data_IF_388736256952
#
_entry.id   IF_388736256952
#
_cell.length_a   1.000
_cell.length_b   1.000
_cell.length_c   1.000
_cell.angle_alpha   90.00
_cell.angle_beta   90.00
_cell.angle_gamma   90.00
#
_symmetry.space_group_name_H-M   'P 1'
#
loop_
_entity.id
_entity.type
_entity.pdbx_description
1 polymer ?
#
# COMPACT_ATOMS: atom_id res chain seq x y z
N UNK A 1 -6.35 -16.52 23.39
CA UNK A 1 -5.10 -16.94 22.37
C UNK A 1 -5.60 -16.49 20.80
N UNK A 2 -4.48 -15.17 20.77
CA UNK A 2 -5.00 -14.92 19.01
C UNK A 2 -3.47 -14.10 19.42
N UNK A 3 -2.34 -14.84 18.54
CA UNK A 3 -1.18 -14.63 18.56
C UNK A 3 -0.42 -13.42 17.65
N UNK A 4 0.11 -12.39 18.73
CA UNK A 4 0.93 -10.87 17.99
C UNK A 4 1.41 -11.79 16.92
N UNK A 5 1.45 -11.33 16.08
CA UNK A 5 2.80 -11.76 14.76
C UNK A 5 4.07 -11.82 16.02
N UNK A 6 4.12 -12.54 15.54
CA UNK A 6 5.67 -12.89 15.92
C UNK A 6 6.65 -12.74 15.00
N UNK A 7 7.10 -11.54 15.34
CA UNK A 7 8.60 -10.81 14.81
C UNK A 7 9.32 -11.21 15.75
N UNK A 8 9.72 -12.73 15.72
CA UNK A 8 10.91 -13.03 16.49
C UNK A 8 12.11 -12.14 16.45
N UNK A 9 12.43 -12.19 17.31
CA UNK A 9 13.95 -11.52 18.09
C UNK A 9 14.67 -11.93 16.73
N UNK A 10 14.89 -10.76 15.47
CA UNK A 10 15.71 -10.88 14.13
C UNK A 10 16.98 -11.07 15.32
N UNK A 11 17.33 -12.37 14.75
CA UNK A 11 18.69 -13.16 15.14
C UNK A 11 19.85 -12.25 14.49
N UNK A 12 19.91 -10.99 15.27
CA UNK A 12 21.57 -10.52 15.18
C UNK A 12 22.55 -11.31 15.31
N UNK A 13 23.76 -11.87 15.14
CA UNK A 13 24.07 -11.04 13.52
C UNK A 13 23.91 -12.77 12.92
N UNK A 14 22.77 -13.12 12.23
CA UNK A 14 23.28 -13.97 10.74
C UNK A 14 24.17 -13.56 9.61
N UNK A 15 24.76 -12.25 9.59
CA UNK A 15 25.18 -11.80 8.43
C UNK A 15 26.71 -10.90 8.69
N UNK A 16 27.26 -11.38 8.17
CA UNK A 16 28.45 -10.61 7.75
C UNK A 16 28.19 -8.83 7.43
N UNK A 17 28.98 -7.85 7.77
CA UNK A 17 29.05 -6.03 7.16
C UNK A 17 28.78 -6.54 5.96
N UNK A 18 29.48 -6.96 4.85
CA UNK A 18 29.36 -6.87 3.59
C UNK A 18 27.66 -7.76 2.82
N UNK A 19 27.39 -8.61 3.55
CA UNK A 19 26.05 -9.13 3.27
C UNK A 19 25.23 -8.23 3.68
N UNK A 20 25.17 -8.02 4.77
CA UNK A 20 24.22 -6.68 4.98
C UNK A 20 24.82 -5.36 4.39
N UNK A 21 25.60 -4.71 3.87
CA UNK A 21 25.85 -3.86 2.56
C UNK A 21 25.47 -3.95 1.37
N UNK A 22 25.35 -5.24 1.05
CA UNK A 22 25.31 -5.93 -0.39
C UNK A 22 23.46 -6.27 -0.35
N UNK A 23 22.94 -7.10 0.82
CA UNK A 23 21.29 -6.61 0.75
C UNK A 23 20.66 -5.69 1.24
N UNK A 24 21.09 -4.60 1.65
CA UNK A 24 21.02 -2.98 1.69
C UNK A 24 20.83 -2.34 0.30
N UNK A 25 22.05 -2.42 -0.41
CA UNK A 25 21.64 -2.15 -1.45
C UNK A 25 20.78 -2.64 -2.61
N UNK A 26 20.31 -3.97 -2.54
CA UNK A 26 19.40 -5.24 -3.22
C UNK A 26 18.01 -4.80 -2.66
N UNK A 27 17.69 -3.82 -1.04
CA UNK A 27 16.55 -3.55 -0.74
C UNK A 27 16.23 -2.06 -1.32
N UNK A 28 17.56 -0.86 -1.13
CA UNK A 28 17.11 0.14 -2.14
C UNK A 28 16.94 -0.57 -3.93
N UNK A 29 17.31 -1.11 -4.14
CA UNK A 29 17.19 -1.02 -6.22
C UNK A 29 15.30 -1.81 -6.18
N UNK A 30 15.30 -2.70 -5.30
CA UNK A 30 13.72 -3.58 -5.26
C UNK A 30 13.03 -2.18 -4.78
N UNK A 31 12.81 -1.53 -4.15
CA UNK A 31 12.24 0.01 -3.71
C UNK A 31 12.11 0.43 -4.83
N UNK A 32 12.75 0.95 -4.98
CA UNK A 32 13.39 1.95 -6.34
C UNK A 32 12.11 1.38 -7.64
N UNK A 33 12.25 0.29 -7.57
CA UNK A 33 11.75 -0.37 -9.17
C UNK A 33 10.23 -0.61 -8.94
N UNK A 34 9.75 -1.13 -7.42
CA UNK A 34 8.34 -1.26 -7.21
C UNK A 34 7.35 0.29 -6.75
N UNK A 35 8.57 1.09 -6.41
CA UNK A 35 7.94 2.67 -6.51
C UNK A 35 7.42 3.08 -8.07
N UNK A 36 8.78 2.80 -8.55
CA UNK A 36 8.35 2.92 -10.18
C UNK A 36 7.19 2.09 -10.81
N UNK A 37 7.19 1.01 -10.68
CA UNK A 37 6.14 -0.21 -10.82
C UNK A 37 4.88 1.07 -10.83
N UNK A 38 4.36 0.95 -9.35
CA UNK A 38 3.29 1.78 -9.28
C UNK A 38 2.77 2.98 -9.31
N UNK A 39 3.67 3.93 -9.64
CA UNK A 39 4.12 5.27 -10.26
C UNK A 39 3.14 4.90 -11.97
N UNK A 40 3.89 3.98 -12.59
CA UNK A 40 3.34 3.67 -14.17
C UNK A 40 2.22 2.80 -14.35
N UNK A 41 1.46 2.35 -12.88
CA UNK A 41 0.60 1.75 -13.08
C UNK A 41 -0.60 2.26 -12.51
N UNK A 42 -1.41 3.24 -13.01
CA UNK A 42 -2.48 4.12 -12.53
C UNK A 42 -3.89 3.49 -11.91
N UNK A 43 -3.68 2.01 -12.06
CA UNK A 43 -4.80 1.22 -11.93
C UNK A 43 -4.62 0.60 -10.60
N UNK A 44 -3.46 0.63 -10.13
CA UNK A 44 -3.27 0.58 -8.63
C UNK A 44 -3.67 1.35 -7.72
N UNK A 45 -3.60 3.03 -7.99
CA UNK A 45 -3.91 3.63 -7.33
C UNK A 45 -5.84 3.95 -7.22
N UNK A 46 -5.81 3.77 -8.43
CA UNK A 46 -7.40 3.92 -8.61
C UNK A 46 -8.25 2.85 -7.47
N UNK A 47 -7.01 1.63 -7.85
CA UNK A 47 -7.84 0.47 -6.88
C UNK A 47 -7.41 0.33 -5.31
N UNK A 48 -6.23 0.89 -4.60
CA UNK A 48 -6.66 1.53 -3.33
C UNK A 48 -7.22 2.60 -3.00
N UNK A 49 -7.64 3.89 -4.00
CA UNK A 49 -8.49 5.02 -3.89
C UNK A 49 -9.79 4.02 -3.45
N UNK A 50 -10.39 3.27 -4.28
CA UNK A 50 -11.86 3.07 -4.27
C UNK A 50 -12.04 1.73 -2.72
N UNK A 51 -10.69 1.08 -2.87
CA UNK A 51 -10.74 0.26 -1.48
C UNK A 51 -10.97 0.94 -0.37
N UNK A 52 -9.97 1.69 -0.26
CA UNK A 52 -10.02 2.56 1.28
C UNK A 52 -11.50 3.74 1.65
N UNK A 53 -12.07 3.99 -0.02
CA UNK A 53 -13.48 4.55 0.01
C UNK A 53 -14.28 3.74 0.49
N UNK A 54 -14.07 2.36 0.20
CA UNK A 54 -14.89 1.38 0.32
C UNK A 54 -15.30 0.96 1.84
N UNK A 55 -14.16 0.96 2.20
CA UNK A 55 -13.62 0.77 3.88
C UNK A 55 -14.17 2.19 4.83
N UNK A 56 -13.67 3.05 4.41
CA UNK A 56 -14.26 4.57 5.41
C UNK A 56 -15.94 4.59 5.03
N UNK A 57 -16.29 4.51 4.14
CA UNK A 57 -17.65 4.26 3.99
C UNK A 57 -18.44 2.99 4.49
N UNK A 58 -18.43 1.83 4.39
CA UNK A 58 -19.04 0.46 5.06
C UNK A 58 -18.44 0.12 6.31
N UNK A 59 -17.05 0.96 7.10
CA UNK A 59 -16.51 0.89 8.24
C UNK A 59 -17.10 -0.31 8.93
N UNK A 60 -15.90 -1.91 7.88
CA UNK A 60 -16.36 -3.18 7.98
C UNK A 60 -16.05 -3.55 9.94
N UNK A 61 -16.26 -4.41 10.44
CA UNK A 61 -15.71 -4.58 12.05
C UNK A 61 -14.43 -5.67 11.58
N UNK A 62 -14.11 -6.59 10.62
CA UNK A 62 -13.00 -7.09 9.91
C UNK A 62 -12.19 -6.75 8.58
N UNK A 63 -11.72 -6.11 8.99
CA UNK A 63 -11.10 -5.40 7.83
C UNK A 63 -10.00 -6.24 6.90
N UNK A 64 -9.70 -7.21 7.32
CA UNK A 64 -9.02 -8.30 7.01
C UNK A 64 -9.47 -9.14 5.46
N UNK A 65 -11.23 -9.89 6.40
CA UNK A 65 -11.95 -10.24 5.96
C UNK A 65 -12.57 -9.64 4.66
N UNK A 66 -13.34 -8.36 4.91
CA UNK A 66 -13.41 -7.21 3.88
C UNK A 66 -12.52 -7.20 3.20
N UNK A 67 -11.09 -6.70 3.34
CA UNK A 67 -9.78 -6.70 1.91
C UNK A 67 -10.09 -8.18 1.28
N UNK A 68 -10.25 -9.49 1.87
CA UNK A 68 -9.88 -10.67 1.27
C UNK A 68 -10.94 -10.79 -0.03
N UNK A 69 -12.43 -10.23 0.70
CA UNK A 69 -13.70 -10.37 -0.01
C UNK A 69 -13.48 -9.21 -1.28
N UNK A 70 -12.86 -8.50 -0.96
CA UNK A 70 -13.25 -7.54 -2.03
C UNK A 70 -11.81 -7.33 -3.25
N UNK A 71 -10.94 -7.57 -3.14
CA UNK A 71 -9.66 -8.24 -3.71
C UNK A 71 -9.93 -9.36 -4.67
N UNK A 72 -10.74 -10.29 -3.93
CA UNK A 72 -10.96 -11.72 -4.95
C UNK A 72 -12.56 -11.02 -5.57
N UNK A 73 -13.30 -10.24 -5.71
CA UNK A 73 -13.72 -10.09 -6.21
C UNK A 73 -13.46 -10.10 -7.98
N UNK A 74 -14.82 -11.40 -8.82
CA UNK A 74 -14.24 -11.30 -9.81
C UNK A 74 -14.59 -10.30 -10.84
N UNK A 75 -15.05 -9.21 -10.45
CA UNK A 75 -15.97 -8.29 -11.44
C UNK A 75 -14.59 -7.09 -10.81
N UNK A 76 -13.63 -6.99 -10.14
CA UNK A 76 -13.06 -6.35 -9.54
C UNK A 76 -12.13 -5.05 -10.79
N UNK A 77 -11.63 -6.36 -11.92
CA UNK A 77 -11.05 -5.83 -12.97
C UNK A 77 -11.71 -4.70 -13.78
N UNK A 78 -12.97 -5.28 -14.03
CA UNK A 78 -14.23 -4.39 -14.53
C UNK A 78 -14.79 -3.17 -14.20
N UNK A 79 -14.43 -3.36 -12.77
CA UNK A 79 -14.96 -2.32 -11.87
C UNK A 79 -13.83 -0.80 -12.12
N UNK A 80 -12.30 -1.29 -11.93
CA UNK A 80 -11.42 -0.34 -11.75
C UNK A 80 -11.03 0.29 -13.53
N UNK A 81 -10.94 -0.49 -14.18
CA UNK A 81 -11.05 -0.06 -15.18
C UNK A 81 -11.92 1.23 -16.09
N UNK A 82 -13.71 0.61 -15.44
CA UNK A 82 -14.56 1.64 -15.61
C UNK A 82 -14.06 2.80 -15.07
N UNK A 83 -13.54 2.94 -13.95
CA UNK A 83 -13.18 3.71 -13.06
C UNK A 83 -12.16 4.90 -13.56
N UNK A 84 -11.04 4.29 -13.96
CA UNK A 84 -10.14 5.00 -14.77
C UNK A 84 -10.90 5.67 -15.79
N UNK A 85 -11.62 5.61 -16.50
CA UNK A 85 -12.34 6.06 -18.08
C UNK A 85 -13.05 7.31 -17.48
N UNK A 86 -13.22 7.10 -16.00
CA UNK A 86 -14.50 7.88 -15.33
C UNK A 86 -13.78 9.27 -14.84
N UNK A 87 -12.84 9.87 -15.86
CA UNK A 87 -11.85 10.81 -15.57
C UNK A 87 -12.76 11.76 -14.45
N UNK A 88 -12.10 11.71 -12.87
CA UNK A 88 -12.57 12.41 -11.86
C UNK A 88 -11.24 13.96 -11.86
N UNK A 89 -11.75 14.93 -11.54
CA UNK A 89 -10.60 16.33 -11.75
C UNK A 89 -9.71 15.63 -10.52
N UNK A 90 -8.38 16.34 -11.04
CA UNK A 90 -6.88 16.11 -10.59
C UNK A 90 -7.10 16.34 -9.22
N UNK A 91 -7.01 15.05 -7.99
CA UNK A 91 -6.97 15.25 -6.54
C UNK A 91 -5.87 16.05 -5.97
N UNK A 92 -6.37 17.00 -6.17
CA UNK A 92 -5.05 17.70 -5.57
C UNK A 92 -4.87 17.92 -3.94
N UNK A 93 -4.03 17.67 -3.73
CA UNK A 93 -3.92 18.01 -2.25
C UNK A 93 -3.38 19.17 -1.72
N UNK A 94 -3.98 19.38 -1.90
CA UNK A 94 -3.87 20.95 -1.50
C UNK A 94 -3.62 21.37 0.20
N UNK A 95 -4.21 20.14 0.72
CA UNK A 95 -4.04 20.17 1.88
C UNK A 95 -3.16 19.63 2.55
N UNK A 96 -2.19 18.70 2.18
CA UNK A 96 -0.96 18.59 3.02
C UNK A 96 -0.21 19.59 3.26
N UNK A 97 -0.07 20.91 2.13
CA UNK A 97 0.83 21.42 1.99
C UNK A 97 0.16 22.61 3.67
N UNK A 98 -0.76 22.15 4.26
CA UNK A 98 -1.13 23.57 5.50
C UNK A 98 -1.42 22.54 6.59
N UNK A 99 -1.47 21.31 6.49
CA UNK A 99 -0.64 20.64 7.86
C UNK A 99 0.16 20.71 8.46
N UNK A 100 0.18 21.61 9.87
CA UNK A 100 1.22 22.18 10.67
C UNK A 100 1.64 20.75 10.89
N UNK A 101 3.11 20.66 10.51
CA UNK A 101 4.13 19.71 11.32
C UNK A 101 4.33 19.77 12.75
N UNK A 102 3.08 19.30 13.30
CA UNK A 102 3.19 18.77 14.68
C UNK A 102 4.02 17.46 15.35
N UNK A 103 5.61 18.34 15.45
CA UNK A 103 7.20 18.47 16.12
C UNK A 103 6.36 17.73 17.80
N UNK A 104 6.48 16.81 17.84
CA UNK A 104 6.50 16.05 19.55
C UNK A 104 7.39 16.61 19.98
#
# INVERSE_FOLDING_TARGET
MLTKGALEPSDGPALNEEQRKKLRQLKIVTQKRDEAYIRAHPELDTMCSEFLRDIAHKRPTDTTAFAAAWFTNENLETHITKKMQEKKPERDFEFVKDVPNMKQ
#
